data_IF_951048012061
#
_entry.id   IF_951048012061
#
_cell.length_a   1.000
_cell.length_b   1.000
_cell.length_c   1.000
_cell.angle_alpha   90.00
_cell.angle_beta   90.00
_cell.angle_gamma   90.00
#
_symmetry.space_group_name_H-M   'P 1'
#
loop_
_entity.id
_entity.type
_entity.pdbx_description
1 polymer ?
#
# COMPACT_ATOMS: atom_id res chain seq x y z
N UNK A 1 10.93 3.87 -12.13
CA UNK A 1 10.73 2.85 -12.63
C UNK A 1 9.87 2.87 -13.77
N UNK A 2 8.77 3.25 -13.26
CA UNK A 2 7.60 3.40 -14.49
C UNK A 2 7.88 4.34 -15.36
N UNK A 3 8.05 5.52 -15.04
CA UNK A 3 8.24 6.21 -16.01
C UNK A 3 9.06 5.73 -17.06
N UNK A 4 10.44 4.97 -16.80
CA UNK A 4 11.72 4.57 -17.47
C UNK A 4 10.59 3.14 -18.39
N UNK A 5 9.87 2.61 -17.84
CA UNK A 5 8.92 1.54 -18.58
C UNK A 5 8.31 2.34 -20.05
N UNK A 6 7.45 3.17 -19.17
CA UNK A 6 6.42 3.52 -20.20
C UNK A 6 7.14 4.37 -21.59
N UNK A 7 8.37 4.86 -20.75
CA UNK A 7 9.25 5.85 -22.01
C UNK A 7 9.56 4.94 -22.99
N UNK A 8 10.32 3.61 -22.51
CA UNK A 8 10.71 2.70 -23.58
C UNK A 8 9.85 2.25 -24.57
N UNK A 9 8.86 1.92 -23.85
CA UNK A 9 7.42 1.54 -24.60
C UNK A 9 7.23 2.42 -25.69
N UNK A 10 6.62 3.56 -25.35
CA UNK A 10 6.40 4.64 -26.54
C UNK A 10 7.77 4.83 -27.50
N UNK A 11 9.35 4.86 -27.04
CA UNK A 11 10.33 4.43 -28.25
C UNK A 11 10.30 3.32 -28.97
N UNK A 12 10.16 2.32 -28.18
CA UNK A 12 10.03 0.83 -29.03
C UNK A 12 8.76 0.80 -29.85
N UNK A 13 7.79 1.65 -29.61
CA UNK A 13 6.49 1.70 -30.44
C UNK A 13 6.74 2.36 -31.28
N UNK A 14 6.66 3.72 -31.18
CA UNK A 14 6.97 4.41 -32.63
C UNK A 14 8.61 5.02 -32.96
N UNK A 15 9.45 4.55 -32.47
CA UNK A 15 10.87 4.50 -33.01
C UNK A 15 10.99 3.03 -34.06
N UNK A 16 10.94 1.90 -33.54
CA UNK A 16 11.36 1.15 -34.09
C UNK A 16 10.02 0.11 -34.39
N UNK A 17 9.16 0.62 -34.15
CA UNK A 17 7.49 -0.51 -34.66
C UNK A 17 7.48 -2.05 -33.93
N UNK A 18 8.05 -1.63 -32.80
CA UNK A 18 8.19 -2.77 -32.22
C UNK A 18 7.95 -2.60 -30.41
N UNK A 19 6.91 -2.89 -30.17
CA UNK A 19 5.52 -2.96 -29.21
C UNK A 19 5.74 -4.00 -28.29
N UNK A 20 6.08 -3.88 -27.56
CA UNK A 20 6.44 -4.65 -26.34
C UNK A 20 4.70 -4.56 -25.51
N UNK A 21 3.93 -5.89 -25.94
CA UNK A 21 2.48 -5.58 -25.64
C UNK A 21 2.27 -6.00 -23.54
N UNK A 22 3.56 -6.59 -22.95
CA UNK A 22 3.13 -6.56 -21.12
C UNK A 22 3.81 -5.11 -20.46
N UNK A 23 4.04 -4.01 -21.55
CA UNK A 23 4.76 -3.11 -20.95
C UNK A 23 3.49 -2.23 -19.82
N UNK A 24 2.08 -2.47 -20.31
CA UNK A 24 1.36 -1.84 -19.00
C UNK A 24 1.18 -2.99 -17.95
N UNK A 25 1.27 -4.06 -18.30
CA UNK A 25 1.22 -5.01 -17.30
C UNK A 25 1.97 -4.81 -16.42
N UNK A 26 3.46 -4.57 -16.83
CA UNK A 26 4.21 -4.12 -15.77
C UNK A 26 4.21 -3.15 -15.13
N UNK A 27 3.76 -1.73 -15.68
CA UNK A 27 3.72 -0.70 -14.87
C UNK A 27 2.23 -0.44 -14.00
N UNK A 28 1.57 -1.69 -14.05
CA UNK A 28 0.50 -1.38 -13.20
C UNK A 28 0.97 -2.45 -11.75
N UNK A 29 1.47 -3.50 -11.92
CA UNK A 29 2.01 -4.13 -10.82
C UNK A 29 2.94 -3.15 -10.45
N UNK A 30 4.10 -2.64 -10.86
CA UNK A 30 5.18 -1.76 -10.17
C UNK A 30 4.03 -0.60 -9.22
N UNK A 31 3.42 0.05 -9.87
CA UNK A 31 1.73 1.41 -9.75
C UNK A 31 1.72 0.61 -8.42
N UNK A 32 1.03 -0.97 -7.89
CA UNK A 32 0.49 -1.98 -7.10
C UNK A 32 0.88 -1.90 -6.34
N UNK A 33 2.91 -2.25 -6.03
CA UNK A 33 3.94 -2.30 -5.22
C UNK A 33 4.48 -0.99 -4.71
N UNK A 34 3.88 0.02 -5.54
CA UNK A 34 4.50 1.79 -4.97
C UNK A 34 3.81 2.25 -4.42
N UNK A 35 2.27 1.81 -4.07
CA UNK A 35 1.45 2.01 -3.61
C UNK A 35 0.54 1.47 -2.20
N UNK A 36 1.11 0.13 -2.33
CA UNK A 36 0.75 -0.63 -1.13
C UNK A 36 2.05 -0.70 -0.11
N UNK A 37 3.43 -0.59 -0.39
CA UNK A 37 4.60 -0.02 0.60
C UNK A 37 4.71 1.35 0.63
N UNK A 38 3.89 2.24 -0.38
CA UNK A 38 3.78 3.88 -0.17
C UNK A 38 2.59 3.41 1.06
N UNK A 39 1.62 3.08 1.60
CA UNK A 39 0.48 3.18 2.48
C UNK A 39 1.46 2.64 3.67
N UNK A 40 1.76 1.90 3.49
CA UNK A 40 2.62 1.17 5.16
C UNK A 40 4.02 2.38 5.48
N UNK A 41 4.41 3.43 4.58
CA UNK A 41 5.30 4.10 4.73
C UNK A 41 4.67 5.12 5.02
N UNK A 42 3.76 5.20 4.61
CA UNK A 42 2.58 6.61 4.59
C UNK A 42 2.47 6.35 6.28
N UNK A 43 1.50 5.33 6.90
CA UNK A 43 1.28 5.02 8.46
C UNK A 43 2.47 5.35 9.56
N UNK A 44 3.56 4.95 8.87
CA UNK A 44 5.14 5.18 9.69
C UNK A 44 5.30 6.70 9.97
N UNK A 45 5.80 7.40 9.00
CA UNK A 45 5.01 9.07 8.72
C UNK A 45 4.69 10.00 9.35
N UNK A 46 3.28 9.41 9.44
CA UNK A 46 2.04 9.92 9.62
C UNK A 46 1.86 10.97 8.48
N UNK A 47 1.83 11.02 7.03
CA UNK A 47 1.15 11.22 5.82
C UNK A 47 -0.04 11.78 5.84
N UNK A 48 -0.91 11.01 6.57
CA UNK A 48 -2.24 11.43 6.68
C UNK A 48 -3.31 13.23 6.43
N UNK A 49 -2.87 13.87 6.48
CA UNK A 49 -3.09 15.03 6.68
C UNK A 49 -4.43 15.77 7.14
N UNK A 50 -5.32 14.69 5.81
CA UNK A 50 -6.31 15.61 5.94
C UNK A 50 -7.50 15.67 6.98
N UNK A 51 -7.69 14.45 8.21
CA UNK A 51 -8.45 13.76 9.00
C UNK A 51 -8.13 14.73 10.14
N UNK A 52 -6.92 15.37 10.43
CA UNK A 52 -6.19 15.98 11.68
C UNK A 52 -7.05 17.09 12.02
N UNK A 53 -7.09 18.08 11.12
CA UNK A 53 -7.15 19.44 11.05
C UNK A 53 -9.01 19.60 11.59
N UNK A 54 -9.59 18.17 11.60
CA UNK A 54 -10.86 18.13 11.96
C UNK A 54 -11.67 17.41 13.35
N UNK A 55 -9.92 16.61 13.57
CA UNK A 55 -10.28 16.12 15.06
C UNK A 55 -9.48 16.68 16.05
N UNK A 56 -8.48 17.44 15.58
CA UNK A 56 -8.25 18.91 16.62
C UNK A 56 -8.86 19.79 17.34
N UNK A 57 -10.28 19.95 16.46
CA UNK A 57 -10.99 20.83 17.60
C UNK A 57 -11.77 19.75 18.66
N UNK A 58 -11.57 19.01 19.02
CA UNK A 58 -12.61 18.20 19.94
C UNK A 58 -11.43 17.72 21.40
N UNK A 59 -12.25 17.99 22.65
CA UNK A 59 -11.14 17.56 23.79
C UNK A 59 -10.36 16.66 23.41
N UNK A 60 -9.19 16.24 24.19
CA UNK A 60 -8.23 15.41 24.59
C UNK A 60 -8.76 14.06 24.06
N UNK A 61 -9.80 13.28 25.46
CA UNK A 61 -9.94 12.05 25.30
C UNK A 61 -10.93 11.79 24.31
N UNK A 62 -11.91 12.40 23.78
CA UNK A 62 -12.21 12.50 22.56
C UNK A 62 -11.56 12.17 20.97
N UNK A 63 -10.62 12.75 21.16
CA UNK A 63 -9.64 12.81 20.11
C UNK A 63 -8.71 11.61 20.38
N UNK A 64 -8.55 11.03 21.28
CA UNK A 64 -7.66 9.79 21.53
C UNK A 64 -8.83 8.63 21.03
N UNK A 65 -9.86 8.59 21.96
CA UNK A 65 -11.14 7.84 21.09
C UNK A 65 -11.41 7.59 19.57
N UNK A 66 -11.21 8.38 19.01
CA UNK A 66 -11.55 8.45 17.26
C UNK A 66 -10.36 7.83 16.88
N UNK A 67 -9.14 8.47 17.49
CA UNK A 67 -7.69 7.71 17.00
C UNK A 67 -7.63 6.53 17.05
N UNK A 68 -8.05 5.73 18.10
CA UNK A 68 -8.06 4.39 18.59
C UNK A 68 -8.99 3.77 17.51
N UNK A 69 -10.27 4.30 17.50
CA UNK A 69 -11.39 3.63 16.61
C UNK A 69 -10.51 3.56 14.96
N UNK A 70 -10.48 5.03 14.52
CA UNK A 70 -9.54 4.96 12.95
C UNK A 70 -8.57 3.74 13.18
N UNK A 71 -7.63 3.29 13.98
CA UNK A 71 -6.61 2.44 13.76
C UNK A 71 -7.25 0.99 13.81
N UNK A 72 -8.59 0.77 14.55
CA UNK A 72 -8.99 -0.32 14.86
C UNK A 72 -10.09 -0.81 13.08
N UNK A 73 -10.33 0.73 13.03
CA UNK A 73 -11.14 0.28 11.32
C UNK A 73 -10.01 -0.06 10.14
N UNK A 74 -8.92 0.20 10.02
CA UNK A 74 -7.97 0.61 9.36
C UNK A 74 -7.06 -1.04 9.16
N UNK A 75 -7.04 -1.69 10.55
CA UNK A 75 -7.06 -3.47 10.90
C UNK A 75 -8.00 -3.79 10.05
N UNK A 76 -9.51 -3.83 10.69
CA UNK A 76 -10.43 -4.61 10.07
C UNK A 76 -10.13 -4.60 8.84
N UNK A 77 -10.00 -3.62 7.97
CA UNK A 77 -10.16 -3.06 6.67
C UNK A 77 -9.09 -3.98 5.87
N UNK A 78 -8.17 -3.49 6.58
CA UNK A 78 -6.65 -4.76 6.22
C UNK A 78 -6.69 -6.30 6.33
N UNK A 79 -7.52 -6.51 7.01
CA UNK A 79 -7.61 -8.14 7.44
C UNK A 79 -8.71 -8.88 6.73
N UNK A 80 -9.71 -7.96 6.21
CA UNK A 80 -10.63 -8.26 5.08
C UNK A 80 -10.17 -8.01 3.96
N UNK A 81 -9.10 -7.25 3.41
CA UNK A 81 -8.74 -7.89 2.38
C UNK A 81 -7.81 -8.20 1.93
N UNK A 82 -7.29 -8.90 3.12
CA UNK A 82 -6.26 -10.12 2.95
C UNK A 82 -6.94 -11.38 2.88
N UNK A 83 -8.15 -11.62 3.91
CA UNK A 83 -9.36 -12.69 3.78
C UNK A 83 -10.38 -12.52 4.23
N UNK A 84 -11.50 -12.48 3.10
CA UNK A 84 -12.69 -12.09 3.77
C UNK A 84 -13.79 -13.39 4.43
N UNK A 85 -12.92 -14.59 4.38
CA UNK A 85 -13.53 -15.86 5.13
C UNK A 85 -14.02 -15.64 6.89
N UNK A 86 -13.78 -14.71 7.18
CA UNK A 86 -14.24 -14.57 8.78
C UNK A 86 -15.09 -13.83 8.91
N UNK A 87 -15.75 -12.91 7.53
CA UNK A 87 -17.10 -12.36 7.95
C UNK A 87 -18.20 -13.65 7.83
N UNK A 88 -17.88 -14.68 7.14
CA UNK A 88 -18.59 -15.81 7.03
C UNK A 88 -19.33 -15.93 8.54
N UNK A 89 -18.66 -16.50 9.83
CA UNK A 89 -19.01 -16.12 10.56
C UNK A 89 -19.94 -15.41 11.34
N UNK A 90 -20.15 -14.44 10.82
CA UNK A 90 -21.14 -13.61 11.01
C UNK A 90 -22.73 -13.74 10.17
N UNK A 91 -22.68 -14.61 9.78
CA UNK A 91 -24.16 -14.89 8.73
C UNK A 91 -23.81 -14.35 8.16
N UNK A 92 -22.64 -13.44 6.90
CA UNK A 92 -22.99 -12.64 5.82
C UNK A 92 -21.84 -13.59 4.44
N UNK A 93 -22.47 -13.67 3.73
CA UNK A 93 -22.17 -14.45 2.36
C UNK A 93 -20.89 -13.73 2.16
N UNK A 94 -19.78 -14.14 2.84
CA UNK A 94 -18.27 -13.66 1.92
C UNK A 94 -18.29 -13.54 0.96
N UNK A 95 -18.13 -12.83 -0.51
CA UNK A 95 -17.66 -13.03 -1.55
C UNK A 95 -15.98 -13.93 -1.55
N UNK A 96 -16.08 -15.52 -2.12
CA UNK A 96 -15.14 -16.47 -2.18
C UNK A 96 -13.29 -15.78 -2.77
N UNK A 97 -13.21 -14.00 -2.23
CA UNK A 97 -11.98 -13.86 -2.76
C UNK A 97 -11.27 -12.64 -1.43
N UNK A 98 -9.93 -12.76 -2.04
CA UNK A 98 -8.77 -11.83 -0.82
C UNK A 98 -7.77 -12.05 -1.61
N UNK A 99 -6.92 -10.72 -0.94
CA UNK A 99 -5.33 -11.32 -1.56
C UNK A 99 -4.95 -12.68 -1.22
N UNK A 100 -4.85 -13.27 -0.66
CA UNK A 100 -4.25 -14.36 -0.25
C UNK A 100 -5.03 -15.15 -1.49
N UNK A 101 -6.19 -15.49 -1.30
CA UNK A 101 -6.72 -16.72 -2.02
C UNK A 101 -6.33 -16.20 -3.91
N UNK A 102 -6.57 -14.64 -3.88
CA UNK A 102 -5.99 -14.49 -5.23
C UNK A 102 -4.48 -14.33 -5.60
N UNK A 103 -3.75 -14.36 -4.65
CA UNK A 103 -2.30 -14.56 -5.23
C UNK A 103 -1.88 -16.31 -5.12
N UNK A 104 -2.64 -17.52 -4.43
CA UNK A 104 -2.53 -18.53 -4.03
C UNK A 104 -2.98 -19.48 -5.39
N UNK A 105 -4.15 -19.02 -6.06
CA UNK A 105 -4.61 -18.74 -7.54
C UNK A 105 -3.55 -18.81 -8.50
N UNK A 106 -2.81 -18.14 -8.56
CA UNK A 106 -1.72 -17.98 -9.59
C UNK A 106 -0.73 -18.60 -8.94
N UNK A 107 -0.10 -19.12 -7.96
CA UNK A 107 1.39 -19.79 -7.38
C UNK A 107 0.61 -21.22 -7.95
N UNK A 108 -0.67 -21.71 -7.68
CA UNK A 108 -1.11 -23.06 -7.81
C UNK A 108 -1.13 -23.05 -9.27
N UNK A 109 -1.28 -22.28 -10.55
CA UNK A 109 -1.40 -22.53 -11.95
C UNK A 109 0.17 -22.34 -12.22
N UNK A 110 1.20 -21.95 -11.29
CA UNK A 110 2.85 -22.59 -11.68
C UNK A 110 2.94 -21.42 -12.82
N UNK A 111 4.47 -22.18 -13.28
CA UNK A 111 5.30 -21.26 -14.52
C UNK A 111 4.50 -21.54 -15.63
N UNK A 112 3.80 -21.88 -16.56
CA UNK A 112 3.97 -22.45 -17.52
C UNK A 112 2.28 -21.61 -18.18
N UNK A 113 1.20 -21.31 -17.98
CA UNK A 113 0.06 -20.71 -18.56
C UNK A 113 -0.21 -19.08 -18.05
N UNK A 114 0.34 -18.93 -16.63
CA UNK A 114 -0.11 -17.44 -16.29
C UNK A 114 1.27 -16.66 -16.23
N UNK A 115 2.16 -16.43 -17.11
CA UNK A 115 3.19 -15.46 -17.24
C UNK A 115 2.88 -14.10 -18.07
N UNK A 116 3.89 -13.57 -17.13
CA UNK A 116 4.28 -11.92 -18.31
C UNK A 116 5.42 -12.08 -19.58
N UNK A 117 4.94 -12.10 -20.32
CA UNK A 117 6.03 -11.74 -21.20
C UNK A 117 7.07 -10.91 -20.94
N UNK A 118 8.66 -10.65 -20.79
CA UNK A 118 9.80 -10.08 -21.03
C UNK A 118 9.85 -9.38 -21.93
N UNK A 119 10.40 -8.06 -22.14
CA UNK A 119 11.00 -7.52 -23.25
C UNK A 119 12.16 -8.80 -24.47
N UNK A 120 11.96 -9.23 -25.36
CA UNK A 120 12.38 -9.96 -26.90
C UNK A 120 13.70 -9.23 -26.89
N UNK A 121 13.45 -8.14 -26.64
CA UNK A 121 15.11 -7.02 -27.17
C UNK A 121 16.18 -7.31 -26.28
N UNK A 122 15.53 -8.42 -24.76
CA UNK A 122 17.05 -8.18 -23.78
C UNK A 122 16.68 -9.32 -23.43
N UNK A 123 15.66 -9.60 -23.27
CA UNK A 123 15.55 -11.34 -22.43
C UNK A 123 15.61 -12.59 -23.73
N UNK A 124 15.70 -12.33 -24.49
CA UNK A 124 14.58 -13.48 -25.62
C UNK A 124 13.29 -14.06 -25.40
N UNK A 125 13.14 -14.83 -26.69
CA UNK A 125 11.81 -14.78 -26.66
C UNK A 125 11.09 -15.58 -25.56
N UNK A 126 11.68 -16.48 -25.14
CA UNK A 126 10.77 -17.64 -24.16
C UNK A 126 11.03 -17.08 -22.89
N UNK A 127 11.17 -16.02 -22.71
CA UNK A 127 11.40 -15.39 -20.92
C UNK A 127 10.44 -14.66 -20.27
N UNK A 128 10.04 -15.57 -19.64
CA UNK A 128 8.61 -15.40 -19.07
C UNK A 128 8.61 -15.26 -17.62
N UNK A 129 8.29 -13.62 -17.35
CA UNK A 129 7.75 -13.71 -15.48
C UNK A 129 6.61 -14.43 -14.77
N UNK A 130 7.15 -15.20 -14.15
CA UNK A 130 5.28 -15.95 -13.40
C UNK A 130 4.98 -15.21 -13.05
N UNK A 131 3.33 -15.17 -12.98
CA UNK A 131 2.22 -13.88 -12.11
C UNK A 131 2.47 -14.00 -10.77
N UNK A 132 2.62 -15.01 -10.33
CA UNK A 132 2.96 -14.97 -8.64
C UNK A 132 3.71 -14.28 -8.11
N UNK A 133 4.59 -13.85 -8.86
CA UNK A 133 5.84 -13.09 -7.92
C UNK A 133 5.67 -11.74 -8.29
N UNK A 134 4.81 -11.21 -9.38
CA UNK A 134 4.17 -9.78 -9.31
C UNK A 134 3.05 -9.47 -8.79
N UNK A 135 2.34 -10.56 -8.31
CA UNK A 135 1.39 -10.54 -7.52
C UNK A 135 0.89 -11.21 -5.96
N UNK A 136 2.56 -11.32 -5.67
CA UNK A 136 2.96 -11.33 -4.21
C UNK A 136 3.29 -10.21 -3.44
N UNK A 137 3.16 -9.10 -4.17
CA UNK A 137 3.04 -7.23 -2.93
C UNK A 137 1.52 -7.30 -2.88
N UNK A 138 0.31 -8.24 -3.32
CA UNK A 138 -1.05 -7.98 -2.35
C UNK A 138 -1.15 -9.01 -0.79
N UNK A 139 -0.24 -9.79 -0.74
CA UNK A 139 -0.20 -10.38 0.55
C UNK A 139 0.72 -9.72 1.20
N UNK A 140 1.50 -9.59 0.85
CA UNK A 140 2.35 -9.13 1.22
C UNK A 140 2.63 -7.76 1.91
N UNK A 141 1.84 -6.95 0.80
CA UNK A 141 1.90 -4.94 1.21
C UNK A 141 0.50 -5.02 2.62
N UNK A 142 -0.58 -5.86 2.04
CA UNK A 142 -1.51 -5.64 3.19
C UNK A 142 -0.99 -6.30 4.30
N UNK A 143 -0.24 -7.58 5.03
CA UNK A 143 0.47 -7.77 5.82
C UNK A 143 1.40 -6.69 6.62
N UNK A 144 1.75 -6.15 5.81
CA UNK A 144 2.83 -4.90 5.91
C UNK A 144 2.07 -3.74 6.80
N UNK A 145 0.72 -3.59 6.13
CA UNK A 145 -0.24 -2.15 6.18
C UNK A 145 -0.46 -2.42 7.64
N UNK A 146 -0.96 -3.85 7.86
CA UNK A 146 -2.15 -4.12 9.00
C UNK A 146 -0.97 -4.27 10.19
N UNK A 147 0.30 -4.64 9.86
CA UNK A 147 1.41 -4.65 10.77
C UNK A 147 2.08 -3.09 11.33
N UNK A 148 1.72 -1.99 10.15
CA UNK A 148 2.02 -0.88 10.80
C UNK A 148 0.71 -0.28 11.51
N UNK A 149 -0.40 -0.42 11.29
CA UNK A 149 -1.36 -0.29 11.63
C UNK A 149 -1.56 -0.63 13.21
N UNK A 150 -1.04 -1.77 13.65
CA UNK A 150 -1.08 -2.70 15.09
C UNK A 150 -0.22 -1.83 15.40
N UNK A 151 1.06 -1.22 14.88
CA UNK A 151 2.46 -0.34 15.71
C UNK A 151 1.63 0.81 16.16
N UNK A 152 1.17 1.52 15.22
CA UNK A 152 0.57 2.86 15.46
C UNK A 152 -1.04 2.89 16.57
N UNK A 153 -1.53 1.72 16.44
CA UNK A 153 -2.54 1.35 17.66
C UNK A 153 -1.69 1.49 19.08
N UNK A 154 -0.54 0.51 19.26
CA UNK A 154 -0.13 0.23 20.13
C UNK A 154 0.76 1.59 20.52
N UNK A 155 1.47 2.42 20.30
CA UNK A 155 1.68 3.53 20.47
C UNK A 155 0.63 4.88 20.88
N UNK A 156 -0.39 4.58 20.54
CA UNK A 156 -1.47 5.70 20.57
C UNK A 156 -1.70 5.03 22.10
N UNK A 157 -1.69 3.72 22.33
CA UNK A 157 -2.56 3.43 23.57
C UNK A 157 -1.28 3.43 25.04
N UNK A 158 -0.43 3.49 24.42
CA UNK A 158 0.73 3.81 25.93
C UNK A 158 1.00 4.97 25.53
N UNK A 159 0.86 5.98 24.54
CA UNK A 159 0.76 7.03 24.81
C UNK A 159 2.00 7.72 24.03
N UNK A 160 2.59 7.05 23.43
CA UNK A 160 4.20 7.70 23.09
C UNK A 160 3.72 8.70 21.50
N UNK A 161 2.21 8.21 20.97
CA UNK A 161 1.59 9.16 19.96
C UNK A 161 0.46 9.32 20.23
N UNK A 162 -0.03 10.85 20.24
CA UNK A 162 -1.31 11.31 20.26
C UNK A 162 -2.30 11.06 18.93
N UNK A 163 -1.73 10.57 18.07
CA UNK A 163 -2.22 9.85 16.57
C UNK A 163 -1.49 8.87 15.90
N UNK A 164 -2.18 8.32 14.60
CA UNK A 164 -1.91 7.54 13.68
C UNK A 164 -0.71 7.92 13.47
N UNK A 165 -0.79 9.53 13.24
CA UNK A 165 0.25 10.60 12.11
C UNK A 165 1.11 11.35 13.59
N UNK A 166 2.09 11.35 13.15
CA UNK A 166 3.22 12.07 13.89
C UNK A 166 3.02 13.23 13.33
N UNK A 167 2.24 14.79 13.77
CA UNK A 167 2.84 15.74 12.98
C UNK A 167 3.76 16.54 14.28
N UNK A 168 4.82 15.81 15.04
CA UNK A 168 5.87 16.47 15.16
C UNK A 168 6.65 17.67 14.76
N UNK A 169 6.87 17.05 13.30
CA UNK A 169 7.86 18.16 12.18
C UNK A 169 6.81 19.32 12.00
N UNK A 170 5.90 19.18 11.83
CA UNK A 170 5.30 20.21 11.77
C UNK A 170 4.95 21.62 13.18
N UNK A 171 4.93 20.91 13.94
CA UNK A 171 5.34 21.59 15.35
C UNK A 171 6.77 21.82 16.14
N UNK A 172 7.62 21.19 15.73
CA UNK A 172 8.93 21.65 15.77
C UNK A 172 9.56 22.79 14.73
N UNK A 173 8.58 22.82 13.54
CA UNK A 173 8.93 23.71 12.83
C UNK A 173 8.88 25.22 12.83
N UNK A 174 7.22 24.93 13.30
CA UNK A 174 6.65 26.44 14.06
C UNK A 174 7.26 26.60 15.33
N UNK A 175 7.86 25.97 15.92
CA UNK A 175 8.88 26.16 17.48
C UNK A 175 10.04 26.76 16.96
N UNK A 176 10.35 26.44 16.07
CA UNK A 176 12.12 27.02 15.71
C UNK A 176 11.60 27.95 15.19
N UNK A 177 10.69 28.46 13.94
CA UNK A 177 10.31 29.70 13.36
C UNK A 177 9.92 30.81 14.46
N UNK A 178 9.18 30.13 16.09
CA UNK A 178 8.93 31.00 16.70
C UNK A 178 10.13 31.79 17.03
N UNK A 179 10.77 31.17 18.12
CA UNK A 179 12.19 31.08 17.95
C UNK A 179 13.20 32.04 17.78
N UNK A 180 12.82 31.84 16.18
CA UNK A 180 13.82 32.55 15.57
C UNK A 180 13.54 34.33 14.89
N UNK A 181 12.03 34.44 15.47
CA UNK A 181 11.48 35.83 15.55
C UNK A 181 11.69 36.53 16.70
N UNK A 182 11.56 35.88 17.92
CA UNK A 182 11.79 36.49 19.08
C UNK A 182 13.25 36.47 19.54
N UNK A 183 14.11 36.43 18.89
CA UNK A 183 15.62 36.78 18.83
C UNK A 183 15.98 38.22 17.85
#
# INVERSE_FOLDING_TARGET
>A
LMVIVTFTQVVARYGFNAGWGSALEITQVLFAWLTLFGMSYGIKRGFHLGVDILIRRFPRPVFKACAIFGALACIVYGITLISAEWISLFGFESGKGGAWKYWKLFYDAGFGMEAISLPEFIYGPDERLPRWIAYLMLPLGLVLFVFRCTQALYAIITGDREMIIASHEAEELIENNKNIVAD
#
